data_IF_108042031046
#
_entry.id   IF_108042031046
#
_cell.length_a   1.000
_cell.length_b   1.000
_cell.length_c   1.000
_cell.angle_alpha   90.00
_cell.angle_beta   90.00
_cell.angle_gamma   90.00
#
_symmetry.space_group_name_H-M   'P 1'
#
loop_
_entity.id
_entity.type
_entity.pdbx_description
1 polymer ?
#
# COMPACT_ATOMS: atom_id res chain seq x y z
N UNK A 1 -5.30 -22.77 3.37
CA UNK A 1 -4.36 -22.14 2.14
C UNK A 1 -3.89 -21.24 2.33
N UNK A 2 -2.86 -20.69 1.52
CA UNK A 2 -1.77 -19.57 1.44
C UNK A 2 -3.06 -18.34 0.81
N UNK A 3 -3.95 -18.82 0.17
CA UNK A 3 -4.98 -17.80 -0.96
C UNK A 3 -5.80 -16.99 0.41
N UNK A 4 -5.91 -18.10 1.12
CA UNK A 4 -7.25 -17.61 2.46
C UNK A 4 -6.27 -16.66 3.26
N UNK A 5 -5.23 -16.82 3.77
CA UNK A 5 -4.22 -16.08 4.47
C UNK A 5 -4.21 -14.67 3.87
N UNK A 6 -3.75 -14.66 2.86
CA UNK A 6 -3.61 -13.80 1.92
C UNK A 6 -4.59 -12.61 1.31
N UNK A 7 -6.12 -13.36 1.43
CA UNK A 7 -7.09 -12.67 1.09
C UNK A 7 -7.35 -12.34 2.49
N UNK A 8 -7.89 -12.56 3.60
CA UNK A 8 -8.07 -12.06 4.53
C UNK A 8 -6.84 -10.93 5.71
N UNK A 9 -5.57 -11.30 5.54
CA UNK A 9 -4.58 -9.96 5.50
C UNK A 9 -4.66 -9.37 4.48
N UNK A 10 -4.44 -9.26 3.58
CA UNK A 10 -5.21 -7.93 2.17
C UNK A 10 -6.55 -6.97 3.09
N UNK A 11 -7.49 -8.01 3.16
CA UNK A 11 -8.73 -7.28 3.81
C UNK A 11 -8.76 -6.53 5.06
N UNK A 12 -8.12 -7.02 6.14
CA UNK A 12 -7.55 -6.68 7.30
C UNK A 12 -6.53 -4.70 7.03
N UNK A 13 -5.54 -5.26 5.95
CA UNK A 13 -4.47 -4.09 5.29
C UNK A 13 -5.92 -3.14 5.01
N UNK A 14 -6.28 -3.08 4.16
CA UNK A 14 -7.50 -1.92 3.67
C UNK A 14 -8.48 -1.51 4.93
N UNK A 15 -9.01 -2.49 5.77
CA UNK A 15 -9.57 -1.93 7.01
C UNK A 15 -9.01 -0.74 7.62
N UNK A 16 -7.61 -1.30 7.81
CA UNK A 16 -6.87 -0.13 8.85
C UNK A 16 -6.87 1.04 8.14
N UNK A 17 -6.87 1.56 7.09
CA UNK A 17 -6.94 2.62 6.32
C UNK A 17 -8.15 3.27 6.31
N UNK A 18 -9.28 2.86 6.60
CA UNK A 18 -11.07 2.99 6.70
C UNK A 18 -10.60 4.99 7.61
N UNK A 19 -10.02 5.09 8.11
CA UNK A 19 -9.53 6.25 9.47
C UNK A 19 -9.50 7.44 8.16
N UNK A 20 -9.07 7.39 6.75
CA UNK A 20 -8.95 8.23 5.92
C UNK A 20 -10.31 9.22 5.52
N UNK A 21 -11.42 8.62 5.73
CA UNK A 21 -13.00 8.56 5.41
C UNK A 21 -13.03 8.90 3.57
N UNK A 22 -12.30 8.11 2.78
CA UNK A 22 -12.21 7.72 1.35
C UNK A 22 -12.49 6.56 1.35
N UNK A 23 -12.97 6.45 0.07
CA UNK A 23 -13.15 4.57 -0.01
C UNK A 23 -11.79 3.96 -0.77
N UNK A 24 -11.60 5.40 -1.75
CA UNK A 24 -10.01 5.11 -2.52
C UNK A 24 -8.78 4.56 -1.64
N UNK A 25 -8.64 4.86 -0.68
CA UNK A 25 -7.51 4.42 0.34
C UNK A 25 -8.12 2.99 1.10
N UNK A 26 -8.63 2.48 1.21
CA UNK A 26 -9.37 1.49 1.46
C UNK A 26 -8.94 0.33 0.86
N UNK A 27 -9.74 0.26 -0.72
CA UNK A 27 -9.50 -0.43 -1.80
C UNK A 27 -8.35 -0.69 -2.48
N UNK A 28 -7.36 0.38 -2.28
CA UNK A 28 -5.46 0.21 -3.08
C UNK A 28 -4.65 -0.21 -2.02
N UNK A 29 -5.53 -0.25 -0.73
CA UNK A 29 -4.22 -1.01 0.18
C UNK A 29 -4.90 -2.35 0.11
N UNK A 30 -6.20 -3.03 -0.14
CA UNK A 30 -6.83 -4.21 -0.34
C UNK A 30 -5.71 -5.23 -1.56
N UNK A 31 -5.51 -4.16 -2.53
CA UNK A 31 -4.88 -4.93 -3.80
C UNK A 31 -3.35 -4.75 -3.67
N UNK A 32 -3.23 -3.96 -2.66
CA UNK A 32 -1.36 -3.77 -2.96
C UNK A 32 -0.96 -5.06 -1.26
N UNK A 33 -1.99 -5.27 -0.40
CA UNK A 33 -2.14 -6.33 0.42
C UNK A 33 -2.04 -7.70 -0.36
N UNK A 34 -2.80 -8.03 -1.53
CA UNK A 34 -2.76 -9.40 -2.45
C UNK A 34 -1.88 -9.65 -2.84
N UNK A 35 -0.73 -8.52 -3.44
CA UNK A 35 0.30 -8.60 -4.29
C UNK A 35 1.52 -8.61 -3.12
N UNK A 36 1.67 -7.84 -2.16
CA UNK A 36 2.84 -8.38 -1.50
C UNK A 36 2.04 -9.62 -0.17
N UNK A 37 0.86 -10.18 -0.08
CA UNK A 37 1.21 -11.35 0.25
C UNK A 37 1.57 -12.73 -0.45
N UNK A 38 1.02 -12.18 -1.50
CA UNK A 38 1.71 -13.37 -3.22
C UNK A 38 3.26 -13.34 -3.05
N UNK A 39 3.96 -12.08 -3.33
CA UNK A 39 5.27 -12.31 -2.91
C UNK A 39 5.83 -12.91 -2.23
N UNK A 40 5.75 -12.40 -0.96
CA UNK A 40 6.23 -13.07 -0.22
C UNK A 40 5.93 -14.74 0.28
N UNK A 41 4.76 -15.21 -0.26
CA UNK A 41 4.31 -16.94 -0.59
C UNK A 41 5.23 -17.33 -1.40
N UNK A 42 5.36 -16.86 -2.43
CA UNK A 42 5.81 -17.26 -3.31
C UNK A 42 7.89 -17.07 -3.69
N UNK A 43 8.40 -16.15 -2.73
CA UNK A 43 9.67 -15.13 -2.54
C UNK A 43 10.54 -16.53 -1.39
N UNK A 44 9.19 -16.56 -0.86
CA UNK A 44 10.01 -17.06 0.71
C UNK A 44 10.60 -16.15 1.67
N UNK A 45 10.57 -14.69 1.59
CA UNK A 45 10.90 -13.60 1.85
C UNK A 45 10.44 -12.31 1.94
N UNK A 46 10.29 -12.19 3.33
CA UNK A 46 9.52 -10.79 3.96
C UNK A 46 10.26 -9.33 3.64
N UNK A 47 11.64 -9.87 3.52
CA UNK A 47 12.32 -8.22 3.30
C UNK A 47 11.55 -7.76 1.97
N UNK A 48 11.34 -8.79 0.85
CA UNK A 48 10.65 -8.36 -0.21
C UNK A 48 9.88 -7.39 -0.43
N UNK A 49 8.88 -7.83 0.72
CA UNK A 49 7.36 -6.96 0.91
C UNK A 49 7.67 -5.71 1.51
N UNK A 50 8.36 -5.81 2.71
CA UNK A 50 8.51 -4.84 3.70
C UNK A 50 9.55 -3.68 2.78
N UNK A 51 10.47 -4.09 1.46
CA UNK A 51 11.40 -3.32 1.05
C UNK A 51 10.07 -2.01 -0.12
N UNK A 52 9.41 -3.11 -0.52
CA UNK A 52 8.58 -2.65 -1.52
C UNK A 52 7.39 -1.97 -1.26
N UNK A 53 7.05 -2.24 0.09
CA UNK A 53 5.89 -1.22 0.91
C UNK A 53 6.44 -0.04 1.75
N UNK A 54 7.71 -0.22 1.68
CA UNK A 54 8.43 1.09 2.43
C UNK A 54 8.87 2.05 0.97
N UNK A 55 9.02 1.53 -0.13
CA UNK A 55 9.65 2.21 -1.34
C UNK A 55 8.43 3.09 -2.04
N UNK A 56 6.97 2.13 -2.05
CA UNK A 56 5.70 2.72 -2.49
C UNK A 56 5.65 3.69 -1.61
N UNK A 57 5.64 3.89 -0.17
CA UNK A 57 5.22 5.09 0.92
C UNK A 57 6.07 6.39 0.25
N UNK A 58 7.46 5.58 0.18
CA UNK A 58 8.35 6.72 -0.03
C UNK A 58 7.89 7.54 -0.91
N UNK A 59 7.77 6.85 -2.16
CA UNK A 59 7.42 7.28 -3.72
C UNK A 59 5.93 8.04 -3.46
N UNK A 60 5.25 7.56 -2.88
CA UNK A 60 3.95 8.25 -3.05
C UNK A 60 4.05 9.44 -2.08
N UNK A 61 4.88 9.67 -0.88
CA UNK A 61 5.33 10.79 -0.25
C UNK A 61 6.06 12.24 -1.11
N UNK A 62 7.20 11.51 -1.81
CA UNK A 62 7.77 12.31 -2.35
C UNK A 62 7.11 12.66 -3.93
N UNK A 63 6.19 12.25 -4.33
CA UNK A 63 5.19 12.70 -5.14
C UNK A 63 4.17 13.96 -4.65
N UNK A 64 3.26 13.42 -3.62
CA UNK A 64 2.64 14.66 -2.72
C UNK A 64 3.34 15.89 -2.19
N UNK A 65 4.37 15.49 -1.96
CA UNK A 65 5.59 17.31 -1.58
C UNK A 65 5.62 17.99 -2.90
N UNK A 66 6.22 17.13 -4.03
CA UNK A 66 5.84 18.05 -5.34
C UNK A 66 5.14 18.38 -5.73
N UNK A 67 3.89 17.76 -6.01
CA UNK A 67 2.42 18.08 -6.40
C UNK A 67 2.37 19.24 -5.33
N UNK A 68 2.15 19.22 -4.06
CA UNK A 68 2.00 20.47 -3.50
C UNK A 68 2.87 21.52 -3.44
N UNK A 69 4.17 21.47 -3.52
CA UNK A 69 5.34 22.80 -3.96
C UNK A 69 4.96 23.66 -5.34
N UNK A 70 4.35 22.17 -6.78
CA UNK A 70 3.98 23.19 -7.69
C UNK A 70 2.64 23.75 -7.57
N UNK A 71 2.08 23.47 -6.58
CA UNK A 71 0.33 24.32 -6.58
C UNK A 71 0.63 25.24 -6.08
N UNK A 72 2.03 25.63 -4.89
CA UNK A 72 1.83 26.81 -4.50
C UNK A 72 2.62 27.67 -5.61
N UNK A 73 3.41 27.48 -6.20
CA UNK A 73 3.91 28.33 -6.99
C UNK A 73 2.79 28.54 -8.01
N UNK A 74 1.74 28.22 -8.62
CA UNK A 74 0.79 28.53 -9.37
C UNK A 74 -0.27 29.63 -9.28
N UNK A 75 -0.73 30.10 -7.74
CA UNK A 75 -0.79 30.93 -7.01
C UNK A 75 -0.55 31.75 -6.79
#
# INVERSE_FOLDING_TARGET
GYGVAIGATAFLFGLAHMGYGQVYPILMPIVMGILLGYVVVKTKNLFSSITAHVTFNLVTFVVYIISQSLQSSTL
#
